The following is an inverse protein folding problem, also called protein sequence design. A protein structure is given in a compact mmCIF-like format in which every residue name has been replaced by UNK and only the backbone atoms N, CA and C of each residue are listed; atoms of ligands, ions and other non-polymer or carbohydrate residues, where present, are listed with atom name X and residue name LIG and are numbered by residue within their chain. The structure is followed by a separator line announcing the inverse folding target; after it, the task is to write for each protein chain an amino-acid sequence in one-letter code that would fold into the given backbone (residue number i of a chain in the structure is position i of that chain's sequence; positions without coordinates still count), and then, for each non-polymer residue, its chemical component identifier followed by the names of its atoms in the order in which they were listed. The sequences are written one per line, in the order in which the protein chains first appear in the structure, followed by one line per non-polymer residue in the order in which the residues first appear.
data_IF_741419495234
#
_entry.id   IF_741419495234
#
_cell.length_a   1.000
_cell.length_b   1.000
_cell.length_c   1.000
_cell.angle_alpha   90.00
_cell.angle_beta   90.00
_cell.angle_gamma   90.00
#
_symmetry.space_group_name_H-M   'P 1'
#
loop_
_entity.id
_entity.type
_entity.pdbx_description
1 polymer ?
#
# COMPACT_ATOMS: atom_id res chain seq x y z
N UNK A 1 25.96 -8.59 -5.78
CA UNK A 1 26.33 -8.25 -6.85
C UNK A 1 25.32 -6.75 -7.84
N UNK A 2 24.40 -7.74 -8.53
CA UNK A 2 23.44 -6.92 -9.33
C UNK A 2 23.16 -5.74 -8.65
N UNK A 3 22.16 -5.89 -7.14
CA UNK A 3 21.60 -5.13 -6.58
C UNK A 3 22.75 -4.00 -6.32
N UNK A 4 24.09 -4.24 -5.96
CA UNK A 4 25.38 -2.87 -5.42
C UNK A 4 25.67 -2.24 -6.77
N UNK A 5 25.70 -2.76 -7.86
CA UNK A 5 26.04 -1.65 -9.28
C UNK A 5 24.48 -1.21 -9.48
N UNK A 6 23.63 -1.77 -9.70
CA UNK A 6 22.49 -1.04 -9.57
C UNK A 6 22.46 0.38 -8.24
N UNK A 7 22.32 0.41 -7.08
CA UNK A 7 22.22 1.23 -5.87
C UNK A 7 23.74 2.36 -6.51
N UNK A 8 25.02 1.87 -6.90
CA UNK A 8 26.18 2.45 -7.30
C UNK A 8 26.05 3.23 -8.53
N UNK A 9 25.39 2.85 -9.40
CA UNK A 9 25.15 3.40 -10.69
C UNK A 9 24.54 4.92 -10.43
N UNK A 10 23.32 4.64 -9.61
CA UNK A 10 22.07 5.58 -9.14
C UNK A 10 22.70 6.38 -7.61
N UNK A 11 23.28 6.27 -7.46
CA UNK A 11 24.02 6.62 -6.18
C UNK A 11 23.17 6.64 -4.83
N UNK A 12 22.66 5.35 -4.82
CA UNK A 12 21.56 4.80 -3.59
C UNK A 12 22.40 4.19 -2.76
N UNK A 13 22.47 4.39 -1.52
CA UNK A 13 23.06 3.35 0.08
C UNK A 13 22.53 2.32 -0.82
N UNK A 14 23.30 0.87 -0.06
CA UNK A 14 23.05 -0.41 -0.41
C UNK A 14 23.17 -0.71 0.78
N UNK A 15 22.29 -1.52 1.33
CA UNK A 15 22.41 -1.67 2.72
C UNK A 15 22.29 -3.89 2.06
N UNK A 16 23.16 -4.44 3.10
CA UNK A 16 23.31 -5.73 2.68
C UNK A 16 22.57 -6.22 4.58
N UNK A 17 21.50 -7.36 4.62
CA UNK A 17 21.15 -7.76 5.55
C UNK A 17 22.02 -8.96 5.30
N UNK A 18 22.72 -9.56 5.88
CA UNK A 18 22.88 -11.41 6.19
C UNK A 18 21.93 -12.21 6.35
N UNK A 19 21.80 -12.86 5.44
CA UNK A 19 21.06 -14.20 5.12
C UNK A 19 20.03 -13.51 4.59
N UNK A 20 19.02 -14.04 4.31
CA UNK A 20 17.60 -13.95 4.02
C UNK A 20 16.36 -13.92 5.37
N UNK A 21 16.37 -12.52 5.81
CA UNK A 21 15.33 -12.22 6.75
C UNK A 21 13.90 -12.22 6.40
N UNK A 22 13.42 -12.92 5.28
CA UNK A 22 12.44 -12.38 4.65
C UNK A 22 11.26 -11.34 4.69
N UNK A 23 10.11 -11.30 4.57
CA UNK A 23 9.83 -9.88 4.30
C UNK A 23 9.36 -9.04 5.76
N UNK A 24 8.97 -9.73 7.01
CA UNK A 24 9.08 -9.14 8.01
C UNK A 24 10.86 -8.86 8.91
N UNK A 25 11.60 -9.41 8.80
CA UNK A 25 12.59 -9.12 9.18
C UNK A 25 13.75 -8.11 7.98
N UNK A 26 12.71 -7.65 6.96
CA UNK A 26 13.54 -6.67 5.53
C UNK A 26 12.60 -5.47 5.87
N UNK A 27 10.94 -5.35 6.23
CA UNK A 27 10.97 -4.54 6.75
C UNK A 27 10.94 -4.07 8.06
N UNK A 28 11.38 -4.73 9.01
CA UNK A 28 12.10 -4.12 10.43
C UNK A 28 13.48 -3.67 9.95
N UNK A 29 14.19 -4.22 9.36
CA UNK A 29 16.02 -3.55 9.47
C UNK A 29 15.80 -2.44 8.41
N UNK A 30 14.12 -2.04 7.48
CA UNK A 30 14.19 -1.08 6.61
C UNK A 30 13.71 0.32 8.14
N UNK A 31 12.40 0.12 8.63
CA UNK A 31 12.43 0.37 10.20
C UNK A 31 12.97 1.15 11.01
N UNK A 32 13.86 0.38 11.12
CA UNK A 32 15.14 0.43 12.31
C UNK A 32 16.21 1.39 11.77
N UNK A 33 16.45 1.61 9.91
CA UNK A 33 17.38 1.73 9.31
C UNK A 33 16.87 3.78 9.12
N UNK A 34 15.49 3.60 9.16
CA UNK A 34 14.68 5.29 9.07
C UNK A 34 14.88 5.71 10.31
N UNK A 35 14.25 4.91 11.38
CA UNK A 35 14.56 6.38 12.74
C UNK A 35 15.90 6.44 12.79
N UNK A 36 16.76 5.68 12.59
CA UNK A 36 18.52 6.64 12.81
C UNK A 36 18.66 7.62 11.41
N UNK A 37 17.78 7.53 10.43
CA UNK A 37 18.44 8.66 9.26
C UNK A 37 17.89 9.78 9.55
N UNK A 38 17.06 10.27 10.85
CA UNK A 38 16.84 11.50 11.20
C UNK A 38 15.64 12.41 10.35
N UNK A 39 15.20 11.44 9.51
CA UNK A 39 13.91 11.84 8.68
C UNK A 39 12.81 11.93 9.49
N UNK A 40 11.65 12.31 8.86
CA UNK A 40 10.28 12.49 9.68
C UNK A 40 9.49 11.66 8.99
N UNK A 41 9.64 11.06 7.70
CA UNK A 41 8.78 10.64 6.54
C UNK A 41 9.63 10.03 5.86
N UNK A 42 9.29 8.59 5.17
CA UNK A 42 10.00 7.49 4.16
C UNK A 42 8.71 7.21 3.38
N UNK A 43 9.45 7.19 2.24
CA UNK A 43 8.35 6.37 1.01
C UNK A 43 8.92 4.45 1.06
N UNK A 44 7.88 3.48 0.95
CA UNK A 44 8.53 2.56 0.49
C UNK A 44 8.13 2.02 -0.49
N UNK A 45 9.14 1.29 -1.13
CA UNK A 45 8.64 -0.12 -1.94
C UNK A 45 9.21 -1.04 -2.41
N UNK A 46 9.17 -1.91 -3.14
CA UNK A 46 9.56 -3.28 -3.56
C UNK A 46 10.10 -2.97 -4.72
N UNK A 47 11.06 -3.95 -5.07
CA UNK A 47 11.78 -3.88 -6.23
C UNK A 47 11.43 -4.20 -7.32
N UNK A 48 9.73 -4.86 -7.86
CA UNK A 48 8.55 -5.46 -8.56
C UNK A 48 7.52 -3.74 -9.13
N UNK A 49 7.81 -3.13 -8.44
CA UNK A 49 6.93 -1.27 -8.44
C UNK A 49 7.64 -1.16 -9.28
N UNK A 50 6.62 -0.41 -10.17
CA UNK A 50 6.36 0.87 -11.28
C UNK A 50 5.79 1.96 -11.28
N UNK A 51 6.53 3.30 -11.09
CA UNK A 51 5.57 4.59 -11.62
C UNK A 51 4.85 4.61 -12.46
N UNK A 52 3.79 5.18 -12.95
CA UNK A 52 2.75 5.20 -14.00
C UNK A 52 3.46 6.26 -14.40
N UNK A 53 3.35 6.56 -16.09
CA UNK A 53 3.22 7.43 -16.59
C UNK A 53 2.43 8.01 -17.31
N UNK A 54 2.66 9.11 -18.16
CA UNK A 54 1.01 9.61 -18.77
C UNK A 54 0.24 8.63 -19.81
N UNK A 55 1.23 8.19 -20.62
CA UNK A 55 1.16 7.04 -21.76
C UNK A 55 -0.05 6.07 -21.43
N UNK A 56 -0.25 5.48 -19.54
CA UNK A 56 -0.70 4.30 -19.29
C UNK A 56 -2.03 5.28 -18.15
N UNK A 57 -2.61 6.33 -18.48
CA UNK A 57 -3.37 7.07 -17.72
C UNK A 57 -4.53 6.25 -18.05
N UNK A 58 -5.90 5.71 -17.06
CA UNK A 58 -6.45 5.41 -17.28
C UNK A 58 -6.63 3.81 -18.66
N UNK A 59 -5.78 3.03 -18.55
CA UNK A 59 -5.36 1.59 -18.52
C UNK A 59 -6.06 1.07 -17.13
N UNK A 60 -6.65 -0.24 -17.87
CA UNK A 60 -7.06 -0.88 -16.74
C UNK A 60 -6.11 -1.69 -15.81
N UNK A 61 -5.82 -2.19 -14.13
CA UNK A 61 -5.03 -2.98 -14.01
C UNK A 61 -5.65 -3.47 -12.91
N UNK A 62 -4.75 -4.26 -11.93
CA UNK A 62 -5.38 -5.62 -11.22
C UNK A 62 -5.74 -4.51 -9.44
N UNK A 63 -5.33 -3.47 -9.38
CA UNK A 63 -5.89 -2.33 -8.53
C UNK A 63 -6.75 -1.12 -9.13
N UNK A 64 -7.27 -1.21 -10.09
CA UNK A 64 -8.51 -0.17 -10.72
C UNK A 64 -7.82 0.27 -11.94
N UNK A 65 -7.83 1.48 -12.26
CA UNK A 65 -7.23 2.78 -13.43
C UNK A 65 -6.19 3.03 -13.00
N UNK A 66 -5.17 2.77 -14.09
CA UNK A 66 -3.75 3.40 -13.67
C UNK A 66 -4.08 5.01 -13.87
N UNK A 67 -3.52 5.60 -13.04
CA UNK A 67 -3.21 7.39 -12.92
C UNK A 67 -2.06 7.47 -12.94
N UNK A 68 -1.63 8.43 -13.88
CA UNK A 68 -0.33 9.10 -13.86
C UNK A 68 -0.50 10.56 -12.82
N UNK A 69 0.12 10.87 -12.00
CA UNK A 69 0.07 11.65 -10.73
C UNK A 69 1.73 12.32 -10.87
N UNK A 70 2.08 13.52 -11.38
CA UNK A 70 3.17 14.17 -11.84
C UNK A 70 3.60 14.30 -10.48
N UNK A 71 3.22 15.24 -9.68
CA UNK A 71 3.66 15.21 -8.44
C UNK A 71 3.20 14.08 -7.44
N UNK A 72 3.53 13.40 -7.32
CA UNK A 72 2.75 12.32 -6.51
C UNK A 72 3.26 12.12 -5.04
N UNK A 73 4.27 12.61 -5.05
CA UNK A 73 5.59 12.36 -3.69
C UNK A 73 5.44 14.00 -3.01
N UNK A 74 4.94 14.94 -3.53
CA UNK A 74 4.64 16.00 -2.91
C UNK A 74 3.17 15.90 -2.64
N UNK A 75 1.79 15.35 -3.02
CA UNK A 75 0.80 15.29 -2.68
C UNK A 75 0.89 14.26 -1.67
N UNK A 76 1.49 13.05 -2.20
CA UNK A 76 1.66 12.17 -1.00
C UNK A 76 1.45 12.61 0.69
N UNK A 77 2.70 13.61 0.58
CA UNK A 77 3.71 14.22 1.44
C UNK A 77 2.77 15.29 2.57
N UNK A 78 1.70 15.88 2.05
CA UNK A 78 0.42 17.10 1.91
C UNK A 78 -0.30 16.54 2.88
N UNK A 79 -0.80 15.33 2.18
CA UNK A 79 -2.25 14.04 2.30
C UNK A 79 -1.63 13.53 3.98
N UNK A 80 -0.60 13.39 4.10
CA UNK A 80 -0.34 12.68 5.50
C UNK A 80 -0.01 13.61 6.67
N UNK A 81 0.42 14.57 6.46
CA UNK A 81 0.70 15.87 7.08
C UNK A 81 -0.92 16.59 7.55
N UNK A 82 -1.53 16.87 7.00
CA UNK A 82 -3.15 17.67 6.74
C UNK A 82 -3.72 16.74 7.39
N UNK A 83 -3.72 15.60 7.18
CA UNK A 83 -4.53 14.26 8.30
C UNK A 83 -3.86 13.79 9.25
N UNK A 84 -2.93 13.96 9.38
CA UNK A 84 -2.66 13.41 10.50
C UNK A 84 -1.97 12.01 10.63
N UNK A 85 -2.11 11.54 9.77
CA UNK A 85 -1.83 9.73 9.54
C UNK A 85 -0.42 9.29 9.62
N UNK A 86 -0.62 8.21 9.96
CA UNK A 86 0.57 7.50 10.61
C UNK A 86 1.33 6.84 8.72
N UNK A 87 0.25 6.39 8.10
CA UNK A 87 1.16 5.88 6.61
C UNK A 87 -0.02 6.23 6.13
N UNK A 88 0.36 6.49 4.50
CA UNK A 88 -0.85 6.41 3.10
C UNK A 88 -0.15 5.36 2.24
N UNK A 89 -1.27 4.63 2.20
CA UNK A 89 -0.74 3.68 0.84
C UNK A 89 -1.35 4.45 -0.85
N UNK A 90 -0.47 3.95 -1.47
CA UNK A 90 -0.11 4.65 -2.82
C UNK A 90 -1.42 3.85 -3.44
N UNK A 91 -2.45 3.19 -3.56
CA UNK A 91 -3.04 2.21 -4.00
C UNK A 91 -4.05 1.61 -3.58
N UNK A 92 -5.44 1.57 -3.95
CA UNK A 92 -6.29 0.69 -3.01
C UNK A 92 -6.40 -1.05 -3.60
N UNK A 93 -6.24 -1.69 -1.96
CA UNK A 93 -5.86 -3.20 -2.57
C UNK A 93 -7.07 -3.91 -1.75
N UNK A 94 -8.15 -3.35 -1.24
CA UNK A 94 -9.17 -3.92 -0.03
C UNK A 94 -10.15 -4.47 -1.02
N UNK A 95 -10.00 -4.80 -2.55
CA UNK A 95 -10.50 -5.58 -2.99
C UNK A 95 -10.62 -6.73 -3.79
N UNK A 96 -9.18 -7.18 -3.25
CA UNK A 96 -8.59 -8.50 -3.38
C UNK A 96 -8.35 -9.55 -2.09
N UNK A 97 -8.97 -9.13 -1.45
CA UNK A 97 -9.11 -10.32 -0.46
C UNK A 97 -10.39 -10.89 0.26
N UNK A 98 -10.44 -12.00 0.17
CA UNK A 98 -11.45 -12.79 0.59
C UNK A 98 -11.44 -12.94 2.52
N UNK A 99 -11.79 -11.81 3.00
CA UNK A 99 -11.83 -11.62 4.36
C UNK A 99 -12.56 -10.60 4.68
N UNK A 100 -12.87 -10.01 5.86
CA UNK A 100 -14.10 -8.84 6.33
C UNK A 100 -13.64 -7.32 5.59
N UNK A 101 -11.78 -7.39 5.35
CA UNK A 101 -11.99 -6.16 4.31
C UNK A 101 -12.05 -5.98 3.09
N UNK A 102 -12.87 -7.47 2.33
CA UNK A 102 -13.33 -6.97 1.06
C UNK A 102 -14.98 -6.26 1.40
N UNK A 103 -15.23 -6.26 2.34
CA UNK A 103 -16.74 -5.55 2.90
C UNK A 103 -16.19 -4.19 3.11
N UNK A 104 -15.43 -3.61 2.84
CA UNK A 104 -14.83 -2.20 2.98
C UNK A 104 -14.92 -1.67 1.91
N UNK A 105 -14.95 -2.71 0.60
CA UNK A 105 -15.24 -1.70 -0.77
C UNK A 105 -16.33 -1.81 -0.90
N UNK A 106 -17.27 -2.06 -0.69
CA UNK A 106 -18.68 -2.19 -0.63
C UNK A 106 -19.02 -0.32 0.42
N UNK A 107 -18.12 -0.07 1.23
CA UNK A 107 -18.57 1.03 1.94
C UNK A 107 -17.82 2.49 0.91
N UNK A 108 -17.38 1.88 -0.01
CA UNK A 108 -17.10 3.04 -0.57
C UNK A 108 -18.63 3.32 -1.77
N UNK A 109 -19.09 4.39 -2.12
CA UNK A 109 -20.33 4.86 -3.23
C UNK A 109 -19.95 4.58 -4.35
N UNK A 110 -20.97 3.61 -4.66
CA UNK A 110 -20.80 3.24 -6.67
C UNK A 110 -20.17 3.55 -7.49
N UNK A 111 -20.47 5.30 -7.48
CA UNK A 111 -20.27 6.05 -8.48
C UNK A 111 -18.86 5.76 -8.04
N UNK A 112 -18.10 6.23 -7.17
CA UNK A 112 -16.87 6.21 -6.90
C UNK A 112 -15.94 5.01 -7.10
N UNK A 113 -16.43 3.97 -6.72
CA UNK A 113 -16.13 2.31 -7.14
C UNK A 113 -16.20 2.47 -8.71
N UNK A 114 -17.30 3.11 -9.59
CA UNK A 114 -17.12 2.87 -10.79
C UNK A 114 -16.41 3.61 -11.93
N UNK A 115 -15.84 5.00 -10.97
CA UNK A 115 -14.81 5.41 -11.74
C UNK A 115 -13.38 5.00 -11.63
N UNK A 116 -13.17 4.58 -10.59
CA UNK A 116 -11.94 3.57 -10.28
C UNK A 116 -11.72 2.21 -10.96
N UNK A 117 -12.92 1.77 -10.73
CA UNK A 117 -12.80 0.30 -11.05
C UNK A 117 -13.83 -0.10 -12.20
N UNK A 118 -14.04 0.58 -13.31
CA UNK A 118 -15.43 0.37 -14.27
C UNK A 118 -15.28 -0.84 -14.24
N UNK A 119 -14.51 -2.29 -14.02
CA UNK A 119 -14.85 -3.63 -14.21
C UNK A 119 -15.04 -4.11 -12.59
N UNK A 120 -16.03 -3.64 -12.12
CA UNK A 120 -15.74 -3.98 -10.60
C UNK A 120 -16.46 -5.39 -10.42
N UNK A 121 -17.43 -5.83 -11.04
CA UNK A 121 -18.34 -6.55 -10.87
C UNK A 121 -17.56 -8.29 -11.42
N UNK A 122 -16.36 -7.79 -12.16
CA UNK A 122 -15.46 -9.06 -12.28
C UNK A 122 -14.35 -9.03 -11.42
N UNK A 123 -14.20 -8.26 -10.49
CA UNK A 123 -13.50 -8.84 -9.26
C UNK A 123 -14.13 -9.87 -8.36
N UNK A 124 -13.29 -10.70 -8.08
CA UNK A 124 -14.16 -11.98 -7.16
C UNK A 124 -14.69 -11.49 -6.02
N UNK A 125 -15.79 -10.87 -6.11
CA UNK A 125 -16.49 -10.79 -5.13
C UNK A 125 -16.89 -12.02 -4.30
N UNK A 126 -16.13 -12.52 -3.59
CA UNK A 126 -16.89 -13.98 -2.87
C UNK A 126 -17.52 -13.56 -1.40
N UNK A 127 -18.70 -13.45 -1.97
CA UNK A 127 -19.71 -13.19 -1.19
C UNK A 127 -19.60 -13.65 0.60
N UNK A 128 -19.38 -11.82 0.32
CA UNK A 128 -19.22 -11.27 2.15
C UNK A 128 -20.35 -11.72 2.89
N UNK A 129 -20.21 -12.52 3.81
CA UNK A 129 -20.74 -12.86 4.91
C UNK A 129 -21.38 -11.63 5.51
N UNK A 130 -22.89 -11.63 5.24
CA UNK A 130 -24.00 -10.36 4.99
C UNK A 130 -23.82 -10.07 7.10
N UNK A 131 -23.26 -10.68 7.41
CA UNK A 131 -23.30 -10.00 9.12
C UNK A 131 -21.63 -9.96 9.48
N UNK A 132 -20.58 -10.18 9.00
CA UNK A 132 -19.33 -9.86 9.07
C UNK A 132 -19.39 -8.28 9.04
N UNK A 133 -18.31 -8.01 10.14
CA UNK A 133 -18.69 -6.75 10.38
C UNK A 133 -17.67 -5.84 9.74
N UNK A 134 -18.31 -4.91 9.68
CA UNK A 134 -17.68 -3.65 8.02
C UNK A 134 -16.74 -2.92 8.65
N UNK A 135 -15.61 -3.41 7.30
CA UNK A 135 -14.51 -2.37 8.18
C UNK A 135 -15.36 -0.62 7.52
N UNK A 136 -14.66 0.69 8.45
CA UNK A 136 -15.31 1.71 8.53
C UNK A 136 -14.09 2.39 7.65
N UNK A 137 -14.79 3.26 6.67
CA UNK A 137 -13.66 4.32 6.19
C UNK A 137 -14.57 5.48 6.60
N UNK A 138 -13.74 6.59 6.42
CA UNK A 138 -14.21 8.29 6.44
C UNK A 138 -15.07 8.39 5.36
N UNK A 139 -15.34 9.74 5.12
CA UNK A 139 -15.39 10.63 4.05
C UNK A 139 -14.00 10.38 2.75
N UNK A 140 -14.94 10.40 1.37
CA UNK A 140 -13.85 10.67 0.72
C UNK A 140 -13.40 12.06 -0.02
N UNK A 141 -12.18 12.34 0.38
CA UNK A 141 -11.38 13.76 0.36
C UNK A 141 -10.47 13.48 -0.67
N UNK A 142 -10.29 14.94 -1.45
CA UNK A 142 -9.43 15.15 -2.81
C UNK A 142 -8.31 16.28 -1.88
N UNK A 143 -7.33 16.31 -3.18
CA UNK A 143 -6.06 16.96 -2.97
C UNK A 143 -5.57 17.00 -4.15
N UNK A 144 -5.42 18.10 -5.00
CA UNK A 144 -5.10 18.46 -6.58
C UNK A 144 -5.38 17.28 -7.06
N UNK A 145 -6.79 17.29 -7.52
CA UNK A 145 -7.59 15.79 -8.26
C UNK A 145 -6.79 14.54 -7.80
N UNK A 146 -6.45 14.43 -6.52
CA UNK A 146 -6.11 12.57 -6.01
C UNK A 146 -7.32 12.84 -4.98
N UNK A 147 -7.98 11.52 -5.43
CA UNK A 147 -9.39 11.56 -4.56
C UNK A 147 -8.16 10.23 -3.48
N UNK A 148 -8.59 10.64 -1.81
CA UNK A 148 -7.62 9.65 -1.29
C UNK A 148 -9.14 9.32 0.23
N UNK A 149 -8.70 8.37 0.86
CA UNK A 149 -9.92 7.49 1.85
C UNK A 149 -9.17 7.11 3.10
N UNK A 150 -9.30 7.83 4.53
CA UNK A 150 -9.33 7.04 5.54
C UNK A 150 -10.30 6.16 6.24
N UNK A 151 -9.77 5.38 7.60
CA UNK A 151 -10.57 4.62 7.99
C UNK A 151 -9.39 3.27 8.38
N UNK A 152 -10.42 2.52 8.33
CA UNK A 152 -9.99 0.81 8.54
C UNK A 152 -9.06 0.35 7.19
N UNK A 153 -7.94 1.18 7.11
CA UNK A 153 -7.46 0.42 5.92
C UNK A 153 -6.56 -0.60 6.10
N UNK A 154 -6.54 -1.40 5.38
CA UNK A 154 -5.47 -2.92 5.29
C UNK A 154 -4.10 -2.37 5.22
N UNK A 155 -3.56 -2.52 6.12
CA UNK A 155 -2.10 -2.61 5.98
C UNK A 155 -1.21 -3.63 5.06
N UNK A 156 -0.54 -3.43 3.92
CA UNK A 156 0.10 -4.23 3.20
C UNK A 156 1.37 -3.74 2.78
N UNK A 157 2.29 -4.61 2.04
CA UNK A 157 3.41 -4.47 1.79
C UNK A 157 3.58 -3.50 0.38
N UNK A 158 2.43 -2.88 -0.09
CA UNK A 158 2.42 -1.91 -1.55
C UNK A 158 3.01 -0.85 -1.04
N UNK A 159 3.23 0.28 -2.09
CA UNK A 159 3.99 1.40 -1.73
C UNK A 159 3.13 1.97 -0.77
N UNK A 160 3.84 2.84 -0.01
CA UNK A 160 3.01 3.59 0.85
C UNK A 160 4.34 4.71 1.54
N UNK A 161 3.72 6.00 1.58
CA UNK A 161 4.06 7.10 2.72
C UNK A 161 4.07 6.84 4.20
N UNK A 162 5.28 6.46 4.87
CA UNK A 162 5.03 6.37 6.36
C UNK A 162 5.33 7.61 7.54
N UNK A 163 4.93 8.05 8.56
CA UNK A 163 5.73 8.77 9.34
C UNK A 163 6.67 8.48 10.13
N UNK A 164 7.42 8.78 10.87
CA UNK A 164 7.99 8.80 11.68
C UNK A 164 7.12 7.90 13.38
N UNK A 165 6.02 8.59 13.14
CA UNK A 165 5.25 7.88 14.61
C UNK A 165 4.76 6.87 13.82
N UNK A 166 3.82 6.39 12.66
CA UNK A 166 3.50 5.70 12.20
C UNK A 166 4.81 4.56 12.00
N UNK A 167 6.09 4.55 11.91
CA UNK A 167 7.38 3.65 11.82
C UNK A 167 7.04 3.21 13.45
N UNK A 168 6.99 3.90 14.23
CA UNK A 168 6.90 3.81 16.28
C UNK A 168 6.15 2.65 16.03
N UNK A 169 4.62 2.85 15.89
CA UNK A 169 3.77 2.18 16.10
C UNK A 169 4.30 1.08 15.33
N UNK A 170 3.79 0.78 14.19
CA UNK A 170 3.89 -0.42 13.19
C UNK A 170 5.18 -1.44 13.42
N UNK A 171 6.56 -0.82 13.50
CA UNK A 171 7.21 -1.43 13.52
C UNK A 171 8.38 -1.39 14.48
N UNK A 172 8.67 -0.48 15.28
CA UNK A 172 9.33 -0.40 16.77
C UNK A 172 9.06 -0.78 17.57
N UNK A 173 7.36 -0.28 18.12
CA UNK A 173 6.85 -0.43 19.00
C UNK A 173 6.28 -2.58 19.53
N UNK A 174 6.59 -2.63 18.40
CA UNK A 174 5.98 -4.31 18.25
C UNK A 174 7.20 -4.94 17.61
N UNK A 175 7.84 -6.46 18.17
CA UNK A 175 8.77 -7.17 17.69
C UNK A 175 8.63 -8.13 16.76
N UNK A 176 8.59 -8.20 15.49
CA UNK A 176 7.88 -9.27 14.28
C UNK A 176 9.12 -10.33 14.61
N UNK A 177 8.44 -11.47 15.34
CA UNK A 177 9.04 -12.63 15.27
C UNK A 177 9.10 -13.62 14.54
N UNK A 178 7.88 -13.37 13.91
CA UNK A 178 7.23 -14.37 12.72
C UNK A 178 7.70 -13.78 11.54
N UNK A 179 7.81 -14.76 10.60
CA UNK A 179 8.19 -14.61 9.23
C UNK A 179 6.75 -13.90 8.18
N UNK A 180 5.32 -13.72 8.32
CA UNK A 180 4.23 -14.00 7.87
C UNK A 180 3.67 -12.79 8.20
N UNK A 181 3.37 -12.08 6.97
CA UNK A 181 3.00 -10.56 6.63
C UNK A 181 1.10 -10.69 7.47
N UNK A 182 0.78 -11.92 7.09
CA UNK A 182 -0.37 -11.62 7.53
C UNK A 182 -0.52 -11.62 9.08
N UNK A 183 0.35 -11.90 10.24
CA UNK A 183 0.14 -11.53 11.51
C UNK A 183 0.42 -10.14 11.47
N UNK A 184 0.98 -9.52 11.00
CA UNK A 184 1.51 -8.20 10.89
C UNK A 184 -0.31 -7.18 10.75
N UNK A 185 -0.34 -7.42 9.27
CA UNK A 185 -1.31 -7.16 8.66
C UNK A 185 -2.53 -6.75 9.97
N UNK A 186 -3.03 -8.00 10.49
CA UNK A 186 -4.14 -8.59 11.20
C UNK A 186 -3.62 -7.55 12.75
N UNK A 187 -2.80 -7.62 13.12
CA UNK A 187 -2.27 -6.38 14.26
C UNK A 187 -2.28 -4.59 14.00
N UNK A 188 -2.27 -4.21 12.92
CA UNK A 188 -2.12 -2.65 12.47
C UNK A 188 -3.49 -3.08 12.21
N UNK A 189 -4.34 -3.85 11.53
CA UNK A 189 -5.89 -3.43 11.79
C UNK A 189 -6.76 -3.14 12.37
N UNK A 190 -5.91 -4.32 13.60
CA UNK A 190 -7.07 -4.23 15.09
C UNK A 190 -6.58 -3.33 15.57
N UNK A 191 -5.18 -2.54 15.36
CA UNK A 191 -4.61 -0.96 16.25
C UNK A 191 -5.69 0.32 15.34
N UNK A 192 -5.88 0.16 14.16
CA UNK A 192 -6.82 0.67 13.61
C UNK A 192 -8.20 1.05 13.85
N UNK A 193 -8.63 -0.34 14.29
CA UNK A 193 -10.03 -0.17 14.64
C UNK A 193 -10.17 0.07 16.43
N UNK A 194 -8.97 0.10 17.15
CA UNK A 194 -8.98 0.95 18.92
C UNK A 194 -8.73 2.32 17.94
N UNK A 195 -8.11 3.06 17.19
CA UNK A 195 -7.82 4.31 16.74
C UNK A 195 -6.80 4.81 17.31
N UNK A 196 -5.84 3.77 17.28
CA UNK A 196 -4.25 3.44 18.11
C UNK A 196 -3.24 4.28 16.51
N UNK A 197 -3.50 3.94 15.63
CA UNK A 197 -3.12 4.08 14.10
C UNK A 197 -3.94 4.40 13.37
N UNK A 198 -3.27 5.79 12.22
CA UNK A 198 -4.43 6.40 11.80
C UNK A 198 -4.15 6.07 10.28
N UNK A 199 -4.71 5.19 9.16
CA UNK A 199 -4.32 4.97 7.72
C UNK A 199 -5.15 5.66 6.87
N UNK A 200 -4.54 6.15 5.65
CA UNK A 200 -5.12 6.16 4.69
C UNK A 200 -4.78 5.21 3.26
N UNK A 201 -5.80 5.72 2.37
CA UNK A 201 -5.25 4.90 1.12
C UNK A 201 -5.58 5.99 -0.06
N UNK A 202 -5.09 5.88 -1.15
CA UNK A 202 -5.29 6.79 -2.34
C UNK A 202 -6.76 5.64 -2.77
N UNK A 203 -7.40 6.20 -3.97
CA UNK A 203 -8.19 5.83 -4.70
C UNK A 203 -8.18 5.22 -6.15
N UNK A 204 -6.92 6.10 -6.41
CA UNK A 204 -5.92 5.49 -7.77
C UNK A 204 -5.09 4.55 -7.58
N UNK A 205 -4.53 4.24 -8.78
CA UNK A 205 -3.45 3.87 -8.87
C UNK A 205 -2.48 4.31 -9.38
N UNK A 206 -1.72 4.57 -8.86
CA UNK A 206 -0.42 5.77 -9.47
C UNK A 206 0.83 4.94 -9.35
N UNK A 207 1.00 3.80 -8.81
CA UNK A 207 1.59 2.63 -9.25
C UNK A 207 1.90 1.10 -9.56
N UNK A 208 1.88 0.58 -10.22
CA UNK A 208 1.43 -0.92 -11.40
C UNK A 208 2.79 -1.65 -10.62
N UNK A 209 2.72 -2.63 -9.72
CA UNK A 209 2.79 -3.70 -9.44
C UNK A 209 2.95 -5.44 -10.44
N UNK A 210 4.30 -5.52 -10.64
CA UNK A 210 4.32 -6.33 -12.09
C UNK A 210 4.31 -7.67 -11.83
N UNK A 211 3.97 -7.92 -10.47
CA UNK A 211 4.11 -9.62 -9.40
C UNK A 211 3.23 -10.68 -10.22
N UNK A 212 2.06 -10.17 -11.16
CA UNK A 212 1.93 -11.27 -11.60
C UNK A 212 2.43 -11.89 -12.34
N UNK A 213 3.74 -10.96 -13.68
CA UNK A 213 4.33 -12.05 -14.58
C UNK A 213 5.01 -12.79 -14.26
N UNK A 214 5.69 -12.86 -12.75
CA UNK A 214 6.62 -13.61 -12.27
C UNK A 214 5.98 -14.73 -11.37
N UNK A 215 4.44 -14.61 -11.07
CA UNK A 215 4.44 -16.09 -10.44
C UNK A 215 2.95 -16.48 -11.14
N UNK A 216 2.72 -16.05 -11.96
CA UNK A 216 1.98 -17.19 -13.03
C UNK A 216 3.13 -18.53 -13.94
N UNK A 217 2.25 -19.43 -13.99
CA UNK A 217 3.12 -20.72 -14.62
C UNK A 217 3.84 -19.84 -16.43
N UNK A 218 4.86 -20.32 -16.47
CA UNK A 218 5.21 -20.24 -17.71
C UNK A 218 4.32 -20.03 -19.11
N UNK A 219 3.68 -20.56 -19.17
CA UNK A 219 2.44 -20.72 -20.35
C UNK A 219 1.61 -19.62 -20.19
N UNK A 220 1.33 -19.19 -19.16
CA UNK A 220 0.35 -17.89 -19.03
C UNK A 220 1.22 -16.74 -19.11
N UNK A 221 2.89 -16.58 -19.47
CA UNK A 221 3.42 -15.07 -19.61
C UNK A 221 3.19 -14.39 -20.48
N UNK A 222 2.89 -15.27 -21.92
CA UNK A 222 2.66 -14.77 -23.13
C UNK A 222 1.32 -14.23 -23.77
N UNK A 223 0.44 -13.63 -22.65
CA UNK A 223 -0.70 -13.26 -23.05
C UNK A 223 -0.92 -11.67 -22.25
#
# INVERSE_FOLDING_TARGET
IKNQEIAAKYNFEYISLEGNKGICGGRQAAAEHFDKSGADYYFFFEDDMTSNSSEEEGKFCRNGLRKYIPNLYEILHKIIIKEDLDYLKMSFTEVYWDNDIQTSWYNVPQEVRTQYWPDYDRLPVNGSDPNAPRTKFNEIRNLDEVAYIDGEVTYTNWPMIMSKKGNQKVFLDVKWEHPYEQTWMSYVFQEQKKGNIKAGVLLASPIWHERIKYYQPEERREN
#
